data_IF_777157884877
#
_entry.id   IF_777157884877
#
_cell.length_a   1.000
_cell.length_b   1.000
_cell.length_c   1.000
_cell.angle_alpha   90.00
_cell.angle_beta   90.00
_cell.angle_gamma   90.00
#
_symmetry.space_group_name_H-M   'P 1'
#
loop_
_entity.id
_entity.type
_entity.pdbx_description
1 polymer ?
#
# COMPACT_ATOMS: atom_id res chain seq x y z
N UNK A 1 -30.40 -33.80 -61.98
CA UNK A 1 -30.22 -32.38 -61.51
C UNK A 1 -31.31 -32.15 -60.03
N UNK A 2 -31.91 -33.10 -59.86
CA UNK A 2 -32.50 -33.08 -58.05
C UNK A 2 -31.69 -33.01 -56.95
N UNK A 3 -30.20 -33.46 -56.98
CA UNK A 3 -29.91 -33.03 -55.40
C UNK A 3 -29.15 -31.85 -55.34
N UNK A 4 -28.81 -30.59 -56.49
CA UNK A 4 -28.53 -29.59 -55.73
C UNK A 4 -29.00 -28.54 -55.17
N UNK A 5 -30.26 -28.95 -55.68
CA UNK A 5 -31.50 -27.84 -54.89
C UNK A 5 -32.33 -28.06 -53.26
N UNK A 6 -31.66 -29.49 -53.40
CA UNK A 6 -31.89 -30.03 -52.16
C UNK A 6 -30.34 -29.32 -50.73
N UNK A 7 -29.26 -29.54 -50.88
CA UNK A 7 -28.42 -29.23 -50.71
C UNK A 7 -28.34 -27.56 -50.43
N UNK A 8 -28.89 -26.94 -51.15
CA UNK A 8 -28.67 -25.52 -51.05
C UNK A 8 -30.10 -24.64 -50.32
N UNK A 9 -31.17 -25.81 -50.04
CA UNK A 9 -32.30 -25.67 -49.24
C UNK A 9 -32.12 -25.97 -47.68
N UNK A 10 -31.29 -27.49 -47.30
CA UNK A 10 -30.50 -27.41 -46.46
C UNK A 10 -29.80 -26.43 -45.37
N UNK A 11 -28.54 -26.00 -46.10
CA UNK A 11 -27.87 -24.88 -45.95
C UNK A 11 -28.50 -23.68 -45.65
N UNK A 12 -29.58 -23.47 -45.89
CA UNK A 12 -30.14 -21.86 -45.77
C UNK A 12 -30.76 -22.15 -44.28
N UNK A 13 -31.45 -23.31 -44.10
CA UNK A 13 -31.99 -23.83 -42.79
C UNK A 13 -30.63 -23.84 -41.58
N UNK A 14 -29.99 -24.07 -42.05
CA UNK A 14 -29.04 -24.13 -40.84
C UNK A 14 -28.37 -23.11 -40.57
N UNK A 15 -28.14 -21.93 -41.37
CA UNK A 15 -27.35 -20.88 -41.45
C UNK A 15 -28.71 -19.80 -40.95
N UNK A 16 -30.13 -20.06 -41.04
CA UNK A 16 -30.82 -19.45 -39.89
C UNK A 16 -31.24 -19.58 -38.71
N UNK A 17 -30.43 -21.05 -38.27
CA UNK A 17 -30.83 -21.28 -36.72
C UNK A 17 -29.48 -20.82 -36.27
N UNK A 18 -28.97 -20.30 -36.48
CA UNK A 18 -27.39 -20.01 -36.63
C UNK A 18 -27.63 -18.78 -35.53
N UNK A 19 -28.41 -17.53 -36.04
CA UNK A 19 -28.95 -16.13 -35.85
C UNK A 19 -29.95 -16.05 -34.88
N UNK A 20 -30.64 -17.18 -34.47
CA UNK A 20 -31.73 -16.98 -33.41
C UNK A 20 -31.16 -17.15 -31.87
N UNK A 21 -29.96 -17.12 -31.57
CA UNK A 21 -29.21 -18.13 -30.49
C UNK A 21 -28.38 -16.30 -29.71
N UNK A 22 -28.64 -15.34 -30.17
CA UNK A 22 -28.87 -14.40 -29.37
C UNK A 22 -30.27 -13.88 -28.90
N UNK A 23 -30.23 -14.32 -27.78
CA UNK A 23 -31.66 -13.58 -26.59
C UNK A 23 -31.09 -13.01 -26.29
N UNK A 24 -30.94 -11.75 -26.28
CA UNK A 24 -31.13 -10.36 -25.23
C UNK A 24 -31.23 -10.69 -23.66
N UNK A 25 -30.41 -11.59 -22.85
CA UNK A 25 -30.95 -11.62 -21.63
C UNK A 25 -31.00 -10.48 -20.73
N UNK A 26 -32.04 -9.82 -21.16
CA UNK A 26 -32.69 -9.06 -19.92
C UNK A 26 -33.05 -9.08 -18.56
N UNK A 27 -31.90 -9.47 -18.21
CA UNK A 27 -31.41 -9.93 -16.62
C UNK A 27 -31.88 -7.96 -16.52
N UNK A 28 -32.18 -7.55 -15.32
CA UNK A 28 -32.54 -6.42 -14.66
C UNK A 28 -31.19 -5.81 -14.24
N UNK A 29 -30.69 -5.50 -15.20
CA UNK A 29 -28.93 -4.57 -13.94
C UNK A 29 -29.35 -4.17 -12.51
N UNK A 30 -29.27 -5.04 -11.66
CA UNK A 30 -29.42 -4.04 -10.39
C UNK A 30 -29.02 -2.82 -10.27
N UNK A 31 -29.45 -1.93 -10.09
CA UNK A 31 -28.99 -0.81 -10.10
C UNK A 31 -28.03 -0.96 -8.51
N UNK A 32 -27.01 -1.02 -8.62
CA UNK A 32 -26.20 -1.04 -7.37
C UNK A 32 -26.06 0.67 -7.04
N UNK A 33 -26.88 0.93 -5.88
CA UNK A 33 -26.84 1.98 -5.22
C UNK A 33 -25.64 2.63 -4.73
N UNK A 34 -24.93 3.37 -5.82
CA UNK A 34 -23.96 4.05 -5.47
C UNK A 34 -23.84 5.49 -4.27
N UNK A 35 -24.59 5.32 -3.16
CA UNK A 35 -24.44 5.84 -2.09
C UNK A 35 -22.65 5.75 -1.64
N UNK A 36 -22.14 6.82 -1.38
CA UNK A 36 -20.85 7.27 -1.54
C UNK A 36 -20.59 6.51 0.02
N UNK A 37 -20.05 5.66 -0.08
CA UNK A 37 -19.83 5.61 1.98
C UNK A 37 -18.99 6.29 2.42
N UNK A 38 -19.84 6.67 3.27
CA UNK A 38 -18.85 7.25 4.39
C UNK A 38 -17.72 7.11 5.24
N UNK A 39 -16.99 7.39 4.44
CA UNK A 39 -15.48 6.98 5.36
C UNK A 39 -16.01 7.72 6.34
N UNK A 40 -15.63 7.07 7.74
CA UNK A 40 -15.45 7.61 9.40
C UNK A 40 -14.75 8.19 9.29
N UNK A 41 -14.61 9.62 8.91
CA UNK A 41 -13.53 10.26 8.66
C UNK A 41 -13.48 11.09 10.50
N UNK A 42 -12.32 10.50 11.14
CA UNK A 42 -12.37 10.92 12.37
C UNK A 42 -11.54 11.88 12.51
N UNK A 43 -12.66 12.95 13.15
CA UNK A 43 -12.16 14.34 14.00
C UNK A 43 -10.59 14.30 14.50
N UNK A 44 -9.44 14.32 13.53
CA UNK A 44 -8.39 14.46 13.78
C UNK A 44 -8.00 16.36 14.09
N UNK A 45 -7.68 16.61 15.44
CA UNK A 45 -7.23 17.99 15.26
C UNK A 45 -6.78 18.54 14.48
N UNK A 46 -6.70 19.45 13.96
CA UNK A 46 -5.73 20.13 12.66
C UNK A 46 -4.35 19.89 13.57
N UNK A 47 -3.48 19.55 13.12
CA UNK A 47 -2.14 19.75 13.73
C UNK A 47 -1.29 18.59 14.69
N UNK A 48 -0.17 18.56 14.45
CA UNK A 48 0.74 17.86 15.05
C UNK A 48 -0.25 18.14 16.98
N UNK A 49 0.22 16.82 17.54
CA UNK A 49 0.14 16.53 18.84
C UNK A 49 0.92 17.88 19.34
N UNK A 50 0.07 18.76 20.34
CA UNK A 50 0.85 20.24 20.77
C UNK A 50 1.76 19.36 22.07
N UNK A 51 2.02 18.41 22.47
CA UNK A 51 2.68 18.00 23.49
C UNK A 51 4.26 17.73 22.83
N UNK A 52 4.22 17.54 21.57
CA UNK A 52 5.37 17.37 20.82
C UNK A 52 6.59 18.87 19.82
N UNK A 53 7.52 18.62 20.58
CA UNK A 53 7.85 20.05 20.04
C UNK A 53 8.94 20.03 18.72
N UNK A 54 9.17 21.16 18.02
CA UNK A 54 9.50 21.11 16.74
C UNK A 54 10.44 20.25 16.57
N UNK A 55 11.47 20.27 17.08
CA UNK A 55 12.82 20.00 17.31
C UNK A 55 12.46 18.10 17.36
N UNK A 56 11.12 17.85 17.85
CA UNK A 56 11.05 16.49 18.22
C UNK A 56 10.23 16.34 17.10
N UNK A 57 10.13 16.99 15.77
CA UNK A 57 9.29 16.42 14.85
C UNK A 57 7.89 16.48 15.02
N UNK A 58 7.09 17.40 16.07
CA UNK A 58 5.58 17.94 16.02
C UNK A 58 5.89 19.55 15.20
N UNK A 59 5.13 19.71 15.92
CA UNK A 59 4.28 20.99 14.87
C UNK A 59 4.93 22.05 14.86
N UNK A 60 5.53 22.72 13.50
CA UNK A 60 6.57 23.30 13.17
C UNK A 60 7.96 23.25 12.65
N UNK A 61 7.96 21.67 12.80
CA UNK A 61 8.96 20.96 12.24
C UNK A 61 9.62 21.40 11.02
N UNK A 62 10.91 22.00 11.10
CA UNK A 62 11.20 22.70 10.19
C UNK A 62 12.16 21.34 8.73
N UNK A 63 12.37 21.04 9.19
CA UNK A 63 13.01 19.76 8.57
C UNK A 63 14.57 20.35 7.70
N UNK A 64 15.63 21.25 8.92
CA UNK A 64 16.94 21.51 8.42
C UNK A 64 17.62 20.56 8.55
N UNK A 65 18.08 20.15 7.48
CA UNK A 65 19.49 19.22 7.32
C UNK A 65 18.53 17.87 6.71
N UNK A 66 17.25 17.59 7.09
CA UNK A 66 16.61 16.59 6.14
C UNK A 66 16.07 16.51 4.87
N UNK A 67 15.70 15.81 4.09
CA UNK A 67 15.03 15.33 2.42
C UNK A 67 13.67 15.57 2.60
N UNK A 68 13.14 16.03 1.76
CA UNK A 68 11.33 15.92 1.49
C UNK A 68 10.98 16.10 -0.11
N UNK A 69 10.50 15.81 -0.08
CA UNK A 69 9.54 15.72 -1.89
C UNK A 69 8.12 16.51 -1.64
N UNK A 70 8.01 17.88 -2.34
CA UNK A 70 6.69 17.73 -2.38
C UNK A 70 5.98 18.02 -3.73
N UNK A 71 7.08 18.17 -5.01
CA UNK A 71 6.24 18.06 -5.88
C UNK A 71 6.57 16.79 -6.84
N UNK A 72 5.60 16.16 -7.01
CA UNK A 72 5.75 14.50 -6.88
C UNK A 72 4.93 14.45 -8.11
N UNK A 73 4.87 13.04 -9.06
CA UNK A 73 3.81 12.42 -9.91
C UNK A 73 2.95 12.02 -9.35
N UNK A 74 1.49 12.31 -9.46
CA UNK A 74 0.56 10.66 -9.14
C UNK A 74 0.32 10.33 -9.89
N UNK A 75 0.03 9.14 -10.69
CA UNK A 75 -0.44 8.16 -11.81
C UNK A 75 -2.03 8.45 -11.07
N UNK A 76 -2.87 8.96 -11.69
CA UNK A 76 -3.97 8.89 -11.75
C UNK A 76 -5.05 9.80 -12.24
N UNK A 77 -6.28 10.11 -12.40
CA UNK A 77 -6.88 11.14 -13.10
C UNK A 77 -7.10 12.16 -11.44
N UNK A 78 -6.67 13.92 -12.16
CA UNK A 78 -6.51 14.13 -10.85
C UNK A 78 -8.33 14.69 -10.54
N UNK A 79 -9.47 14.54 -11.80
CA UNK A 79 -10.51 14.87 -11.71
C UNK A 79 -11.53 13.31 -10.76
N UNK A 80 -10.84 12.38 -10.76
CA UNK A 80 -11.45 10.93 -9.69
C UNK A 80 -11.92 11.17 -8.63
N UNK A 81 -12.97 10.44 -8.45
CA UNK A 81 -13.56 11.07 -7.10
C UNK A 81 -13.52 9.64 -6.53
N UNK A 82 -13.20 9.75 -5.31
CA UNK A 82 -13.12 8.76 -4.34
C UNK A 82 -14.43 8.45 -3.75
N UNK A 83 -14.73 6.66 -3.94
CA UNK A 83 -15.75 5.96 -3.22
C UNK A 83 -16.47 5.36 -4.80
N UNK A 84 -16.99 4.61 -4.47
CA UNK A 84 -17.97 3.36 -5.05
C UNK A 84 -17.37 1.92 -4.57
N UNK A 85 -17.79 0.98 -5.41
CA UNK A 85 -17.80 -0.75 -5.38
C UNK A 85 -16.28 -0.65 -6.12
N UNK A 86 -15.37 -0.94 -5.76
CA UNK A 86 -14.22 -1.96 -6.76
C UNK A 86 -14.20 -3.59 -6.18
N UNK A 87 -14.51 -3.87 -7.53
CA UNK A 87 -14.74 -5.43 -7.34
C UNK A 87 -13.96 -5.87 -8.00
N UNK A 88 -12.66 -7.32 -7.31
CA UNK A 88 -11.95 -8.16 -7.76
C UNK A 88 -12.19 -9.53 -7.94
N UNK A 89 -11.57 -10.12 -9.06
CA UNK A 89 -11.42 -11.90 -8.96
C UNK A 89 -9.96 -11.82 -7.93
N UNK A 90 -10.03 -12.73 -6.82
CA UNK A 90 -9.23 -13.43 -6.37
C UNK A 90 -9.33 -14.65 -6.73
N UNK A 91 -7.37 -14.86 -7.19
CA UNK A 91 -7.81 -16.71 -7.69
C UNK A 91 -7.84 -17.99 -6.91
N UNK A 92 -8.01 -17.54 -5.23
CA UNK A 92 -8.24 -18.42 -4.53
C UNK A 92 -7.85 -17.71 -2.74
N UNK A 93 -8.21 -18.69 -2.19
CA UNK A 93 -8.72 -17.50 -0.58
C UNK A 93 -7.35 -17.74 -0.21
N UNK A 94 -7.18 -16.62 0.75
CA UNK A 94 -5.47 -16.82 1.66
C UNK A 94 -5.68 -17.95 2.88
N UNK A 95 -4.80 -18.50 3.63
CA UNK A 95 -4.54 -20.03 4.13
C UNK A 95 -4.81 -18.55 5.79
N UNK A 96 -4.62 -17.31 5.61
CA UNK A 96 -4.92 -16.44 6.61
C UNK A 96 -4.77 -15.56 6.73
N UNK A 97 -5.30 -14.34 7.24
CA UNK A 97 -5.43 -12.82 6.59
C UNK A 97 -4.55 -11.67 7.47
N UNK A 98 -3.60 -12.81 7.89
CA UNK A 98 -2.42 -12.29 8.78
C UNK A 98 -1.23 -11.51 7.67
N UNK A 99 -0.64 -10.40 7.09
CA UNK A 99 0.17 -9.90 6.37
C UNK A 99 1.51 -10.40 6.62
N UNK A 100 1.59 -10.96 7.53
CA UNK A 100 3.24 -11.56 8.25
C UNK A 100 2.91 -12.66 8.44
N UNK A 101 3.76 -13.51 8.69
CA UNK A 101 4.52 -14.76 9.06
C UNK A 101 4.13 -16.39 8.69
N UNK A 102 4.09 -17.13 9.36
CA UNK A 102 3.42 -18.69 8.67
C UNK A 102 2.12 -18.38 7.38
N UNK A 103 2.45 -18.95 6.30
CA UNK A 103 1.34 -18.99 5.46
C UNK A 103 0.74 -17.66 4.87
N UNK A 104 1.11 -16.43 5.68
CA UNK A 104 0.83 -15.11 4.88
C UNK A 104 1.29 -14.56 3.64
N UNK A 105 2.08 -15.41 2.53
CA UNK A 105 2.26 -15.13 1.61
C UNK A 105 1.51 -15.75 0.73
N UNK A 106 0.29 -15.22 0.44
CA UNK A 106 -0.57 -15.41 -0.69
C UNK A 106 -1.11 -14.19 -1.54
N UNK A 107 -2.03 -14.18 -2.49
CA UNK A 107 -1.83 -13.05 -3.37
C UNK A 107 -2.95 -11.68 -3.34
N UNK A 108 -3.54 -12.45 -2.30
CA UNK A 108 -4.66 -11.43 -0.82
C UNK A 108 -3.98 -10.72 -0.41
N UNK A 109 -3.04 -11.50 0.66
CA UNK A 109 -2.82 -10.53 1.17
C UNK A 109 -1.63 -9.84 0.59
N UNK A 110 -0.65 -10.19 -0.21
CA UNK A 110 0.19 -8.97 -0.35
C UNK A 110 -0.44 -8.01 -1.04
N UNK A 111 -2.05 -7.89 -1.71
CA UNK A 111 -3.15 -7.19 -2.15
C UNK A 111 -3.26 -5.89 -0.92
N UNK A 112 -4.07 -6.70 0.05
CA UNK A 112 -4.11 -6.12 1.04
C UNK A 112 -3.23 -5.20 1.88
N UNK A 113 -2.19 -5.91 1.63
CA UNK A 113 -0.75 -5.03 2.29
C UNK A 113 -0.27 -3.78 1.45
N UNK A 114 -0.37 -3.73 0.26
CA UNK A 114 -0.05 -3.14 -0.90
C UNK A 114 -1.15 -1.75 -0.91
N UNK A 115 -2.74 -2.39 -0.58
CA UNK A 115 -4.06 -1.43 -0.58
C UNK A 115 -4.10 -0.21 0.61
N UNK A 116 -3.76 -0.98 2.18
CA UNK A 116 -4.01 -0.56 3.25
C UNK A 116 -3.09 -0.62 4.43
N UNK A 117 -1.87 -0.53 4.11
CA UNK A 117 -0.83 -0.19 4.54
C UNK A 117 0.54 0.30 3.91
N UNK A 118 0.91 1.54 4.60
CA UNK A 118 1.65 2.51 3.75
C UNK A 118 3.05 2.72 4.06
N UNK A 119 3.82 2.50 3.41
CA UNK A 119 5.12 2.34 4.16
C UNK A 119 6.03 3.65 4.38
N UNK A 120 7.17 4.01 5.18
CA UNK A 120 7.97 4.83 5.41
C UNK A 120 7.90 6.13 4.65
N UNK A 121 8.66 5.69 2.80
CA UNK A 121 8.42 6.44 1.78
C UNK A 121 8.05 5.71 0.72
N UNK A 122 7.63 6.62 -0.29
CA UNK A 122 7.26 5.84 -1.49
C UNK A 122 8.28 6.35 -2.49
N UNK A 123 8.15 6.02 -3.90
CA UNK A 123 8.95 6.29 -5.14
C UNK A 123 7.84 7.30 -6.41
N UNK A 124 8.69 7.99 -6.49
CA UNK A 124 7.78 8.90 -7.73
C UNK A 124 7.77 7.82 -8.94
N UNK A 125 6.84 7.79 -9.29
CA UNK A 125 6.56 6.44 -10.47
C UNK A 125 6.86 6.67 -11.75
N UNK A 126 7.35 7.99 -12.10
CA UNK A 126 8.00 8.67 -13.18
C UNK A 126 9.27 9.01 -12.95
N UNK A 127 10.00 9.72 -12.37
CA UNK A 127 11.07 9.93 -11.70
C UNK A 127 11.67 8.77 -10.77
N UNK A 128 11.26 7.85 -10.23
CA UNK A 128 11.63 7.04 -9.43
C UNK A 128 12.39 7.95 -8.07
N UNK A 129 12.18 8.88 -8.15
CA UNK A 129 12.73 9.34 -6.71
C UNK A 129 11.98 9.32 -5.18
N UNK A 130 12.44 9.30 -3.95
CA UNK A 130 11.92 8.90 -3.04
C UNK A 130 10.84 10.36 -2.72
N UNK A 131 9.92 9.49 -2.51
CA UNK A 131 8.47 11.03 -2.07
C UNK A 131 8.24 10.05 -1.24
N UNK A 132 7.50 11.12 0.43
CA UNK A 132 6.56 10.83 1.41
C UNK A 132 5.48 10.05 1.30
N UNK A 133 5.85 8.96 2.39
CA UNK A 133 4.64 7.91 2.67
C UNK A 133 4.33 8.24 4.06
N UNK A 134 4.11 7.03 4.99
CA UNK A 134 4.42 7.01 6.46
C UNK A 134 5.12 8.49 6.68
N UNK A 135 6.43 8.52 6.38
CA UNK A 135 7.35 9.49 7.08
C UNK A 135 7.03 11.09 5.61
N UNK A 136 7.25 11.80 6.43
CA UNK A 136 7.07 13.30 4.92
C UNK A 136 8.73 13.33 5.31
N UNK A 137 9.84 13.29 5.91
CA UNK A 137 11.21 14.01 5.75
C UNK A 137 11.76 12.49 6.23
N UNK A 138 12.81 12.69 5.62
CA UNK A 138 13.95 11.40 5.79
C UNK A 138 15.94 11.92 5.84
N UNK A 139 16.51 11.77 6.92
CA UNK A 139 18.07 11.60 6.55
C UNK A 139 18.67 10.70 6.59
N UNK A 140 19.87 10.97 5.74
CA UNK A 140 20.71 9.69 5.68
C UNK A 140 22.21 10.36 6.14
N UNK A 141 22.82 9.42 6.76
CA UNK A 141 24.12 9.67 7.55
C UNK A 141 25.06 9.75 6.61
N UNK A 142 26.16 10.20 6.60
CA UNK A 142 27.22 10.78 5.72
C UNK A 142 27.71 9.42 5.05
N UNK A 143 28.19 8.24 6.07
CA UNK A 143 28.46 7.34 5.70
C UNK A 143 27.29 6.02 5.52
N UNK A 144 26.45 6.69 4.86
CA UNK A 144 25.42 5.73 4.62
C UNK A 144 24.90 4.18 5.53
N UNK A 145 25.00 4.41 6.62
CA UNK A 145 24.71 3.64 7.95
C UNK A 145 23.82 4.21 8.64
N UNK A 146 23.11 4.81 8.64
CA UNK A 146 22.19 5.72 9.60
C UNK A 146 21.01 6.23 8.93
N UNK A 147 19.82 5.96 9.21
CA UNK A 147 18.36 6.44 8.73
C UNK A 147 17.71 7.21 9.75
N UNK A 148 17.09 8.50 9.44
CA UNK A 148 16.16 8.76 10.69
C UNK A 148 14.63 9.32 9.64
N UNK A 149 13.83 8.90 10.25
CA UNK A 149 12.32 9.63 9.83
C UNK A 149 11.48 10.24 10.16
N UNK A 150 10.70 11.09 10.19
CA UNK A 150 9.82 11.83 10.65
C UNK A 150 8.72 11.47 10.11
N UNK A 151 7.73 10.43 11.39
CA UNK A 151 6.29 10.12 11.17
C UNK A 151 5.73 11.24 10.82
N UNK A 152 4.73 11.21 9.87
CA UNK A 152 3.86 12.54 9.80
C UNK A 152 2.80 12.32 11.10
N UNK A 153 2.87 13.49 11.54
CA UNK A 153 1.98 13.74 13.05
C UNK A 153 0.22 13.52 12.50
N UNK A 154 0.01 13.71 11.62
CA UNK A 154 -1.75 13.51 11.11
C UNK A 154 -1.43 12.02 10.77
N UNK A 155 -0.81 11.16 10.54
CA UNK A 155 -1.11 9.57 10.36
C UNK A 155 -1.89 9.49 11.30
N UNK A 156 -3.10 8.53 11.21
CA UNK A 156 -3.65 7.55 11.97
C UNK A 156 -4.09 6.51 11.57
N UNK A 157 -3.99 5.49 12.58
CA UNK A 157 -4.55 3.80 12.46
C UNK A 157 -6.01 3.89 12.05
N UNK A 158 -6.52 2.63 11.66
CA UNK A 158 -7.81 2.97 11.86
C UNK A 158 -9.33 3.03 12.09
N UNK A 159 -8.35 2.95 14.09
CA UNK A 159 -9.07 3.09 15.24
C UNK A 159 -8.75 4.83 15.47
N UNK A 160 -8.10 5.32 14.64
CA UNK A 160 -8.18 7.01 15.28
C UNK A 160 -6.74 7.07 16.14
N UNK A 161 -6.06 6.03 16.26
CA UNK A 161 -4.41 6.43 17.21
C UNK A 161 -3.69 6.87 16.25
N UNK A 162 -3.13 8.03 16.93
CA UNK A 162 -1.66 8.54 16.34
C UNK A 162 -1.01 7.36 15.72
N UNK A 163 -0.13 7.40 14.81
CA UNK A 163 0.81 6.41 14.01
C UNK A 163 1.82 7.12 14.54
N UNK A 164 2.91 6.67 15.52
CA UNK A 164 4.05 6.84 16.00
C UNK A 164 5.44 6.10 15.63
N UNK A 165 6.74 6.72 15.87
CA UNK A 165 8.03 6.05 15.88
C UNK A 165 7.92 4.76 16.82
N UNK A 166 7.70 4.48 17.72
CA UNK A 166 7.23 3.51 18.80
C UNK A 166 6.72 2.09 17.38
N UNK A 167 5.56 2.62 16.77
CA UNK A 167 4.95 1.61 15.86
C UNK A 167 6.08 0.86 15.26
N UNK A 168 7.25 1.90 14.29
CA UNK A 168 8.01 1.58 13.48
C UNK A 168 8.92 -0.05 14.47
N UNK A 169 9.50 1.02 15.53
CA UNK A 169 10.24 0.07 16.25
C UNK A 169 9.01 -1.37 16.87
N UNK A 170 8.31 -1.52 16.67
CA UNK A 170 7.53 -2.51 17.09
C UNK A 170 6.97 -3.60 16.11
N UNK A 171 6.98 -3.00 14.49
CA UNK A 171 7.27 -3.90 13.45
C UNK A 171 7.87 -4.29 13.13
N UNK A 172 9.16 -3.72 13.48
CA UNK A 172 10.74 -4.11 12.84
C UNK A 172 10.95 -5.76 14.75
N UNK A 173 10.67 -5.25 15.46
CA UNK A 173 10.48 -6.62 16.34
C UNK A 173 9.86 -7.65 15.84
N UNK A 174 8.78 -7.48 15.47
CA UNK A 174 7.90 -8.24 14.86
C UNK A 174 8.46 -9.22 13.79
N UNK A 175 9.07 -8.00 12.83
CA UNK A 175 10.14 -9.02 11.61
C UNK A 175 11.35 -9.41 11.69
N UNK A 176 11.98 -9.45 12.82
CA UNK A 176 12.81 -10.31 13.00
C UNK A 176 12.92 -10.85 14.14
N UNK A 177 11.63 -11.65 14.88
CA UNK A 177 11.14 -12.43 15.76
C UNK A 177 10.77 -13.92 14.64
N UNK A 178 11.58 -14.78 15.05
CA UNK A 178 11.66 -16.27 14.62
C UNK A 178 10.13 -16.73 14.69
N UNK A 179 9.34 -16.41 16.08
CA UNK A 179 8.36 -17.15 16.17
C UNK A 179 7.12 -16.79 15.19
N UNK A 180 7.34 -15.59 13.98
CA UNK A 180 6.62 -15.16 12.96
C UNK A 180 7.00 -16.67 11.94
N UNK A 181 7.79 -17.54 11.59
CA UNK A 181 8.28 -18.37 11.03
C UNK A 181 8.03 -17.59 9.83
N UNK A 182 8.92 -16.81 9.40
CA UNK A 182 8.76 -16.07 8.13
C UNK A 182 10.28 -15.72 8.01
N UNK A 183 11.02 -16.84 7.29
CA UNK A 183 12.80 -16.39 7.27
C UNK A 183 13.16 -14.73 6.16
N UNK A 184 12.35 -15.09 5.09
CA UNK A 184 12.97 -14.10 4.13
C UNK A 184 12.20 -12.58 5.03
N UNK A 185 11.83 -11.78 5.67
CA UNK A 185 11.63 -11.08 6.70
C UNK A 185 12.48 -11.01 7.83
N UNK A 186 12.66 -12.30 8.73
CA UNK A 186 13.80 -12.25 9.77
C UNK A 186 15.01 -12.19 9.34
N UNK A 187 16.02 -12.26 8.15
CA UNK A 187 17.04 -12.10 7.56
C UNK A 187 17.23 -10.70 7.27
N UNK A 188 15.94 -9.98 6.57
CA UNK A 188 15.82 -8.88 5.32
C UNK A 188 16.02 -7.55 6.73
N UNK A 189 15.17 -7.59 7.87
CA UNK A 189 15.36 -7.25 8.93
C UNK A 189 16.45 -7.25 9.51
N UNK A 190 16.73 -8.23 9.93
CA UNK A 190 18.26 -8.51 10.88
C UNK A 190 19.53 -8.20 10.70
N UNK A 191 19.41 -7.55 9.47
CA UNK A 191 20.45 -6.93 8.95
C UNK A 191 20.48 -5.50 9.40
N UNK A 192 19.61 -4.84 9.51
CA UNK A 192 19.77 -3.55 10.90
C UNK A 192 19.97 -3.88 12.92
N UNK A 193 20.18 -2.59 13.02
CA UNK A 193 20.18 -2.49 14.84
C UNK A 193 18.56 -2.43 15.24
N UNK A 194 18.30 -2.74 16.24
CA UNK A 194 16.67 -2.34 16.35
C UNK A 194 16.37 -0.86 16.55
N UNK A 195 15.44 -0.14 15.61
CA UNK A 195 15.33 0.61 15.43
C UNK A 195 15.05 1.64 16.95
N UNK A 196 15.51 2.88 16.93
CA UNK A 196 15.08 3.62 17.96
C UNK A 196 14.06 4.58 17.84
N UNK A 197 13.07 4.71 18.51
CA UNK A 197 12.29 5.77 18.86
C UNK A 197 12.63 7.43 19.52
N UNK A 198 13.43 7.78 18.53
CA UNK A 198 14.17 9.10 19.42
C UNK A 198 13.49 10.12 20.07
N UNK A 199 11.98 10.21 19.40
CA UNK A 199 10.90 11.23 20.25
C UNK A 199 9.32 10.91 19.40
N UNK A 200 8.62 10.96 19.90
CA UNK A 200 7.21 10.64 19.32
C UNK A 200 7.23 10.77 17.96
N UNK A 201 7.34 11.04 17.08
CA UNK A 201 7.61 11.24 15.72
C UNK A 201 8.90 11.35 14.93
N UNK A 202 10.10 10.99 15.44
CA UNK A 202 11.21 10.58 14.87
C UNK A 202 11.89 8.93 15.60
N UNK A 203 11.98 8.38 14.49
CA UNK A 203 12.51 7.20 14.67
C UNK A 203 14.02 6.92 13.60
N UNK A 204 14.70 6.59 14.33
CA UNK A 204 16.16 6.17 13.46
C UNK A 204 16.89 4.58 13.40
N UNK A 205 16.95 4.57 12.40
CA UNK A 205 17.58 2.73 12.28
C UNK A 205 19.24 2.99 12.05
N UNK A 206 19.98 1.70 12.55
CA UNK A 206 21.55 1.47 11.70
C UNK A 206 20.96 0.25 10.91
N UNK A 207 22.06 0.31 10.12
CA UNK A 207 22.35 -0.89 8.97
C UNK A 207 23.35 -1.49 9.49
N UNK A 208 23.83 -2.93 9.76
CA UNK A 208 24.88 -3.63 10.42
C UNK A 208 26.34 -3.77 9.22
N UNK A 209 25.72 -3.68 8.22
CA UNK A 209 27.02 -3.43 6.66
C UNK A 209 26.29 -2.68 5.80
N UNK A 210 26.80 -2.13 5.27
CA UNK A 210 26.71 -1.27 3.94
C UNK A 210 26.37 -1.83 3.09
N UNK A 211 24.80 -1.60 2.81
CA UNK A 211 24.57 -2.40 1.22
C UNK A 211 24.06 -1.37 0.53
N UNK A 212 23.96 -1.36 -0.46
CA UNK A 212 23.71 0.11 -1.42
C UNK A 212 21.81 0.18 -1.35
N UNK A 213 20.93 -1.57 -1.08
CA UNK A 213 19.63 -1.61 -0.90
C UNK A 213 18.87 -1.34 1.01
N UNK A 214 19.65 -1.27 1.54
CA UNK A 214 19.64 -0.94 2.70
C UNK A 214 18.41 0.11 3.10
N UNK A 215 19.10 1.45 2.78
CA UNK A 215 17.43 2.37 3.27
C UNK A 215 16.39 1.95 1.91
N UNK A 216 16.49 1.52 1.25
CA UNK A 216 15.39 1.28 -0.01
C UNK A 216 14.29 0.21 0.98
N UNK A 217 15.21 -0.95 1.30
CA UNK A 217 14.34 -1.90 1.76
C UNK A 217 14.05 -1.65 3.44
N UNK A 218 14.34 -0.55 3.79
CA UNK A 218 13.72 -0.42 5.69
C UNK A 218 12.81 0.86 4.84
N UNK A 219 13.10 2.22 4.13
CA UNK A 219 11.94 2.78 3.54
C UNK A 219 11.05 2.79 2.79
N UNK A 220 10.91 2.09 1.98
CA UNK A 220 9.84 1.27 0.79
C UNK A 220 9.03 0.15 1.34
N UNK A 221 9.60 -0.18 1.92
CA UNK A 221 9.20 -2.14 2.60
C UNK A 221 8.70 -1.91 4.25
N UNK A 222 9.09 -1.06 4.72
CA UNK A 222 8.93 -1.17 6.70
C UNK A 222 7.14 -0.43 6.21
N UNK A 223 6.34 -0.91 7.15
CA UNK A 223 5.23 -0.76 6.81
C UNK A 223 4.19 -0.44 8.58
#
# INVERSE_FOLDING_TARGET
>A
MRNKAFLSALALIIISVLFISCGKSTKPKKQIDTKPVSVKQFDTPPGADPSVSAEQGGEGFKGEGWETKTDYNILGDPKAIKGGPFNMRIPDFPNTLRIYGKDANSYVNNLMENMVYESLLSTDPVTEDWIPGLATHWKVSEDKKQFWFRINPNARWADGKPVVAEDVVATWKLLVDPGILEAYSNILYGTYEQPVAESKYIVSVKTKELNWRQFLYFAGSMR
#
